data_IF_369932424942
#
_entry.id   IF_369932424942
#
_cell.length_a   1.000
_cell.length_b   1.000
_cell.length_c   1.000
_cell.angle_alpha   90.00
_cell.angle_beta   90.00
_cell.angle_gamma   90.00
#
_symmetry.space_group_name_H-M   'P 1'
#
loop_
_entity.id
_entity.type
_entity.pdbx_description
1 polymer ?
#
# COMPACT_ATOMS: atom_id res chain seq x y z
N UNK A 1 10.39 -39.67 21.70
CA UNK A 1 10.55 -38.40 21.07
C UNK A 1 9.62 -37.76 20.50
N UNK A 2 9.13 -37.38 21.12
CA UNK A 2 7.29 -36.53 20.79
C UNK A 2 7.47 -35.48 19.44
N UNK A 3 7.24 -36.08 18.43
CA UNK A 3 6.68 -35.01 17.38
C UNK A 3 6.21 -33.21 17.70
N UNK A 4 7.26 -32.08 17.76
CA UNK A 4 6.41 -30.86 17.89
C UNK A 4 4.96 -30.87 16.78
N UNK A 5 3.98 -31.01 17.78
CA UNK A 5 2.70 -30.55 16.67
C UNK A 5 2.97 -28.95 16.30
N UNK A 6 2.53 -28.89 14.76
CA UNK A 6 2.65 -27.93 14.57
C UNK A 6 0.98 -26.45 14.78
N UNK A 7 1.31 -25.63 16.00
CA UNK A 7 0.55 -24.99 16.69
C UNK A 7 0.48 -23.81 15.61
N UNK A 8 -1.23 -23.70 15.51
CA UNK A 8 -1.86 -22.40 14.88
C UNK A 8 -1.64 -21.23 15.80
N UNK A 9 -1.14 -19.79 15.40
CA UNK A 9 -1.63 -18.77 15.94
C UNK A 9 -2.31 -17.93 14.85
N UNK A 10 -3.59 -17.14 15.66
CA UNK A 10 -4.62 -16.45 15.06
C UNK A 10 -3.97 -15.04 15.61
N UNK A 11 -4.21 -13.92 14.60
CA UNK A 11 -4.02 -13.10 14.94
C UNK A 11 -5.15 -12.21 13.61
N UNK A 12 -5.55 -11.52 14.63
CA UNK A 12 -6.88 -10.36 14.41
C UNK A 12 -5.93 -8.90 14.32
N UNK A 13 -5.96 -8.14 13.63
CA UNK A 13 -5.34 -7.20 13.33
C UNK A 13 -6.18 -5.99 12.87
N UNK A 14 -6.61 -4.68 12.49
CA UNK A 14 -6.91 -3.93 11.61
C UNK A 14 -5.94 -2.68 10.53
N UNK A 15 -5.80 -2.75 10.02
CA UNK A 15 -4.60 -2.13 9.67
C UNK A 15 -5.53 -0.84 8.11
N UNK A 16 -5.03 0.11 8.09
CA UNK A 16 -5.48 1.39 7.45
C UNK A 16 -4.13 2.58 7.65
N UNK A 17 -4.32 3.45 7.32
CA UNK A 17 -3.61 4.51 7.17
C UNK A 17 -4.34 5.91 8.29
N UNK A 18 -5.44 5.73 7.87
CA UNK A 18 -6.71 6.65 8.88
C UNK A 18 -7.97 6.02 8.98
N UNK A 19 -9.08 6.52 9.98
CA UNK A 19 -9.97 5.63 9.81
C UNK A 19 -10.84 6.37 9.40
N UNK A 20 -10.78 7.69 8.30
CA UNK A 20 -11.61 9.08 7.65
C UNK A 20 -10.50 9.40 6.80
N UNK A 21 -11.14 10.48 5.35
CA UNK A 21 -10.78 11.20 4.88
C UNK A 21 -9.52 11.90 5.17
N UNK A 22 -10.13 12.76 6.37
CA UNK A 22 -9.36 13.80 7.07
C UNK A 22 -8.16 13.01 7.80
N UNK A 23 -7.65 11.95 8.06
CA UNK A 23 -6.58 11.45 9.02
C UNK A 23 -5.82 10.75 7.78
N UNK A 24 -5.82 10.91 6.23
CA UNK A 24 -4.37 10.80 5.59
C UNK A 24 -3.66 12.00 5.10
N UNK A 25 -2.83 11.46 5.00
CA UNK A 25 -1.39 12.08 4.70
C UNK A 25 -1.71 13.04 3.61
N UNK A 26 -1.64 14.30 3.34
CA UNK A 26 -2.17 15.14 2.05
C UNK A 26 -1.84 14.52 0.46
N UNK A 27 -0.21 14.01 0.27
CA UNK A 27 0.48 13.45 -0.59
C UNK A 27 -0.79 12.27 -1.11
N UNK A 28 -1.07 11.48 -0.54
CA UNK A 28 -2.01 10.40 -0.64
C UNK A 28 -3.35 10.72 -0.86
N UNK A 29 -3.91 10.57 -0.11
CA UNK A 29 -5.27 12.09 -0.87
C UNK A 29 -4.93 12.66 -1.75
N UNK A 30 -4.37 13.60 -2.20
CA UNK A 30 -4.27 14.24 -3.40
C UNK A 30 -4.08 13.32 -4.94
N UNK A 31 -2.76 12.46 -4.36
CA UNK A 31 -2.63 11.61 -5.54
C UNK A 31 -4.28 10.49 -6.12
N UNK A 32 -5.19 9.99 -4.91
CA UNK A 32 -6.56 9.35 -5.36
C UNK A 32 -7.61 10.38 -6.12
N UNK A 33 -7.29 11.62 -5.64
CA UNK A 33 -8.03 12.62 -6.31
C UNK A 33 -7.48 13.00 -7.88
N UNK A 34 -6.41 13.31 -8.11
CA UNK A 34 -6.25 13.26 -9.27
C UNK A 34 -5.87 12.13 -9.95
N UNK A 35 -5.69 10.63 -9.43
CA UNK A 35 -5.88 9.25 -10.41
C UNK A 35 -7.76 9.23 -10.77
N UNK A 36 -8.35 9.36 -10.15
CA UNK A 36 -9.72 9.36 -9.83
C UNK A 36 -10.41 10.43 -10.79
N UNK A 37 -9.95 11.80 -10.92
CA UNK A 37 -10.14 12.93 -12.15
C UNK A 37 -9.46 12.22 -13.74
N UNK A 38 -8.24 11.71 -13.55
CA UNK A 38 -7.80 11.09 -14.62
C UNK A 38 -8.62 9.51 -15.35
N UNK A 39 -9.19 8.65 -14.46
CA UNK A 39 -9.67 7.73 -15.08
C UNK A 39 -11.35 8.34 -15.28
N UNK A 40 -11.88 9.26 -15.00
CA UNK A 40 -13.12 9.81 -15.40
C UNK A 40 -13.02 10.06 -16.67
N UNK A 41 -11.45 11.11 -16.90
CA UNK A 41 -11.62 11.75 -18.67
C UNK A 41 -11.43 11.13 -19.43
N UNK A 42 -10.02 10.31 -19.27
CA UNK A 42 -9.33 9.76 -19.83
C UNK A 42 -9.03 8.01 -19.53
N UNK A 43 -10.72 7.47 -20.10
CA UNK A 43 -10.16 5.63 -19.86
C UNK A 43 -9.40 5.28 -20.98
N UNK A 44 -8.83 4.02 -20.22
CA UNK A 44 -7.46 3.26 -20.93
C UNK A 44 -6.21 4.07 -21.41
N UNK A 45 -5.85 5.76 -21.02
CA UNK A 45 -4.69 6.13 -20.98
C UNK A 45 -4.10 5.99 -19.53
N UNK A 46 -2.53 6.11 -19.90
CA UNK A 46 -1.47 5.66 -18.68
C UNK A 46 -1.72 6.44 -17.41
N UNK A 47 -1.82 6.10 -15.94
CA UNK A 47 -1.82 6.85 -15.20
C UNK A 47 -0.74 8.26 -15.21
N UNK A 48 -1.18 9.50 -14.17
CA UNK A 48 -0.40 10.44 -14.63
C UNK A 48 1.08 10.05 -13.81
N UNK A 49 2.27 10.64 -13.96
CA UNK A 49 3.13 10.24 -13.38
C UNK A 49 3.42 11.00 -12.04
N UNK A 50 2.72 12.19 -11.51
CA UNK A 50 2.83 12.54 -10.79
C UNK A 50 1.73 12.23 -9.00
N UNK A 51 0.92 11.28 -9.53
CA UNK A 51 0.63 10.38 -8.82
C UNK A 51 1.79 9.25 -8.35
N UNK A 52 1.94 8.51 -9.13
CA UNK A 52 3.05 7.56 -9.07
C UNK A 52 4.66 8.57 -7.88
N UNK A 53 4.67 10.08 -8.47
CA UNK A 53 5.71 10.25 -7.50
C UNK A 53 5.34 10.86 -6.11
N UNK A 54 3.81 10.86 -5.74
CA UNK A 54 3.00 11.19 -4.49
C UNK A 54 3.14 10.37 -4.08
N UNK A 55 2.77 8.99 -3.78
CA UNK A 55 2.89 7.85 -3.32
C UNK A 55 4.56 6.92 -3.08
N UNK A 56 5.28 7.15 -3.96
CA UNK A 56 6.60 6.92 -3.25
C UNK A 56 7.11 6.84 -2.14
N UNK A 57 6.84 7.52 -1.06
CA UNK A 57 6.95 7.43 0.61
C UNK A 57 6.48 6.38 0.99
N UNK A 58 5.45 6.05 0.53
CA UNK A 58 4.55 4.47 1.00
C UNK A 58 4.75 3.45 0.40
N UNK A 59 5.47 3.43 -0.40
CA UNK A 59 5.94 1.86 -1.12
C UNK A 59 6.81 1.63 0.09
N UNK A 60 6.56 0.31 -0.05
CA UNK A 60 7.82 -0.74 0.61
C UNK A 60 8.77 -0.89 0.25
N UNK A 61 9.61 -0.49 0.55
CA UNK A 61 10.94 -0.61 0.13
C UNK A 61 11.58 -2.15 1.02
N UNK A 62 12.15 -3.43 -0.29
CA UNK A 62 13.33 -4.07 0.65
C UNK A 62 14.03 -4.14 -0.33
N UNK A 63 15.28 -4.36 0.67
CA UNK A 63 16.64 -4.79 0.07
C UNK A 63 16.94 -5.86 -0.12
N UNK A 64 16.23 -7.09 -0.86
CA UNK A 64 16.63 -8.90 -0.36
C UNK A 64 18.37 -8.50 -1.22
N UNK A 65 19.15 -8.44 0.14
CA UNK A 65 20.56 -8.53 0.09
C UNK A 65 20.90 -9.88 1.17
N UNK A 66 21.01 -11.26 0.46
CA UNK A 66 21.53 -12.09 1.37
C UNK A 66 20.25 -13.42 1.16
N UNK A 67 20.62 -14.59 1.02
CA UNK A 67 20.24 -15.79 1.25
C UNK A 67 19.16 -16.28 1.96
N UNK A 68 17.84 -16.20 2.49
CA UNK A 68 17.35 -17.18 3.11
C UNK A 68 17.78 -18.41 3.35
N UNK A 69 18.19 -18.89 4.59
CA UNK A 69 18.31 -20.28 5.49
C UNK A 69 17.71 -20.99 5.48
#
# INVERSE_FOLDING_TARGET
>A
MTAAGEARVAVSYEAGLADNWAGLPPPVAQGVVLLAAHLFEARGAQPPAVVTALWRPWRRMRLAGGRAA
#
